data_IF_736769321626
#
_entry.id   IF_736769321626
#
_cell.length_a   1.000
_cell.length_b   1.000
_cell.length_c   1.000
_cell.angle_alpha   90.00
_cell.angle_beta   90.00
_cell.angle_gamma   90.00
#
_symmetry.space_group_name_H-M   'P 1'
#
loop_
_entity.id
_entity.type
_entity.pdbx_description
1 polymer ?
#
# COMPACT_ATOMS: atom_id res chain seq x y z
N UNK A 1 -7.00 -13.40 26.18
CA UNK A 1 -5.77 -12.08 26.75
C UNK A 1 -5.90 -11.19 25.11
N UNK A 2 -6.58 -9.84 25.11
CA UNK A 2 -5.84 -9.25 23.52
C UNK A 2 -4.34 -8.81 23.24
N UNK A 3 -3.69 -9.27 22.91
CA UNK A 3 -1.97 -9.13 22.52
C UNK A 3 -1.95 -7.60 21.35
N UNK A 4 -1.38 -7.15 21.92
CA UNK A 4 -0.91 -5.47 21.29
C UNK A 4 -0.37 -6.26 19.86
N UNK A 5 -0.18 -5.40 18.40
CA UNK A 5 0.49 -5.94 17.64
C UNK A 5 1.63 -5.31 17.45
N UNK A 6 2.85 -5.48 17.14
CA UNK A 6 3.84 -4.80 16.91
C UNK A 6 3.69 -3.63 15.73
N UNK A 7 3.13 -2.75 15.75
CA UNK A 7 3.31 -2.00 14.58
C UNK A 7 4.63 -1.38 13.36
N UNK A 8 5.74 -1.93 14.07
CA UNK A 8 7.29 -2.36 13.19
C UNK A 8 7.48 -3.51 12.36
N UNK A 9 6.34 -4.40 12.43
CA UNK A 9 6.85 -5.85 11.82
C UNK A 9 6.64 -6.02 10.70
N UNK A 10 7.15 -6.25 9.76
CA UNK A 10 7.50 -6.68 8.63
C UNK A 10 7.47 -8.25 7.76
N UNK A 11 6.38 -8.42 7.24
CA UNK A 11 6.14 -9.58 6.17
C UNK A 11 6.58 -9.32 4.79
N UNK A 12 7.78 -10.85 4.55
CA UNK A 12 7.96 -10.30 2.91
C UNK A 12 6.82 -10.97 2.34
N UNK A 13 7.08 -10.56 1.22
CA UNK A 13 5.75 -11.12 0.41
C UNK A 13 6.57 -10.98 -0.99
N UNK A 14 5.57 -11.93 -1.86
CA UNK A 14 6.28 -12.64 -3.37
C UNK A 14 4.95 -12.62 -3.73
N UNK A 15 5.01 -11.71 -4.89
CA UNK A 15 3.56 -12.02 -6.09
C UNK A 15 3.63 -12.93 -6.54
N UNK A 16 2.31 -12.97 -6.91
CA UNK A 16 1.82 -14.29 -7.78
C UNK A 16 2.02 -14.10 -9.59
N UNK A 17 2.09 -12.37 -9.71
CA UNK A 17 2.32 -12.15 -10.88
C UNK A 17 3.67 -11.84 -11.59
N UNK A 18 5.17 -12.71 -10.61
CA UNK A 18 6.02 -12.42 -10.63
C UNK A 18 6.34 -13.74 -11.82
N UNK A 19 6.93 -13.40 -13.07
CA UNK A 19 7.74 -14.25 -14.28
C UNK A 19 8.62 -15.39 -13.53
N UNK A 20 9.21 -14.43 -12.97
CA UNK A 20 11.05 -15.44 -12.27
C UNK A 20 10.54 -15.83 -11.23
N UNK A 21 10.48 -17.43 -11.21
CA UNK A 21 10.30 -17.74 -10.09
C UNK A 21 11.16 -18.63 -9.39
N UNK A 22 12.98 -18.49 -10.07
CA UNK A 22 13.83 -18.69 -9.69
C UNK A 22 14.99 -17.51 -9.04
N UNK A 23 14.25 -15.97 -8.83
CA UNK A 23 14.54 -15.13 -8.17
C UNK A 23 13.50 -14.52 -8.20
N UNK A 24 12.73 -14.26 -7.45
CA UNK A 24 11.39 -13.60 -7.32
C UNK A 24 12.15 -12.16 -6.36
N UNK A 25 11.07 -11.26 -6.86
CA UNK A 25 10.97 -9.86 -6.40
C UNK A 25 10.32 -10.13 -5.17
N UNK A 26 10.95 -9.77 -4.00
CA UNK A 26 10.63 -9.48 -2.52
C UNK A 26 9.71 -8.05 -2.02
N UNK A 27 8.87 -8.23 -1.51
CA UNK A 27 8.28 -7.11 -0.83
C UNK A 27 7.62 -7.05 0.48
N UNK A 28 8.64 -5.79 1.08
CA UNK A 28 8.54 -6.07 2.77
C UNK A 28 6.85 -5.38 3.16
N UNK A 29 6.51 -6.06 3.44
CA UNK A 29 4.93 -5.29 3.66
C UNK A 29 5.01 -5.21 5.10
N UNK A 30 4.22 -4.13 5.62
CA UNK A 30 4.34 -3.39 7.07
C UNK A 30 2.81 -3.69 7.45
N UNK A 31 2.62 -2.89 8.64
CA UNK A 31 0.84 -2.11 8.91
C UNK A 31 0.79 -1.32 8.44
N UNK A 32 -0.44 -0.73 8.23
CA UNK A 32 -0.68 0.67 8.41
C UNK A 32 -1.02 0.91 9.97
N UNK A 33 -0.30 1.58 10.08
CA UNK A 33 -0.70 2.27 11.47
C UNK A 33 -2.34 2.88 11.71
N UNK A 34 -3.44 2.30 12.26
CA UNK A 34 -4.90 3.01 12.24
C UNK A 34 -5.06 4.48 12.04
N UNK A 35 -4.65 5.12 12.48
CA UNK A 35 -4.65 7.09 12.01
C UNK A 35 -4.67 6.68 10.54
N UNK A 36 -3.55 6.14 9.62
CA UNK A 36 -3.28 6.01 8.86
C UNK A 36 -4.41 5.33 7.81
N UNK A 37 -4.68 4.28 8.53
CA UNK A 37 -5.37 3.49 7.97
C UNK A 37 -6.62 4.10 8.02
N UNK A 38 -7.32 4.82 8.94
CA UNK A 38 -8.74 5.75 8.50
C UNK A 38 -8.61 6.84 7.80
N UNK A 39 -7.23 7.80 7.77
CA UNK A 39 -6.99 8.49 6.68
C UNK A 39 -7.02 7.44 4.80
N UNK A 40 -6.43 6.39 4.45
CA UNK A 40 -6.62 6.00 3.41
C UNK A 40 -8.08 5.74 3.27
N UNK A 41 -8.91 5.11 4.40
CA UNK A 41 -10.41 4.77 3.90
C UNK A 41 -11.14 6.01 3.61
N UNK A 42 -11.30 7.06 4.66
CA UNK A 42 -11.04 8.42 4.35
C UNK A 42 -11.39 9.04 3.13
N UNK A 43 -9.98 8.92 2.54
CA UNK A 43 -9.68 9.76 1.21
C UNK A 43 -10.28 8.85 0.55
N UNK A 44 -10.45 7.64 0.61
CA UNK A 44 -11.43 7.24 -0.57
C UNK A 44 -12.80 6.99 -0.35
N UNK A 45 -13.03 7.81 0.58
CA UNK A 45 -14.60 7.76 1.03
C UNK A 45 -14.76 9.35 1.03
N UNK A 46 -14.58 10.43 0.39
CA UNK A 46 -14.81 11.81 0.32
C UNK A 46 -16.27 11.39 -1.18
N UNK A 47 -17.06 11.43 -0.87
CA UNK A 47 -18.57 12.07 -1.21
C UNK A 47 -18.86 13.11 -1.80
N UNK A 48 -18.16 13.35 -2.83
CA UNK A 48 -19.07 14.63 -3.50
C UNK A 48 -20.18 14.84 -3.00
N UNK A 49 -20.87 15.66 -2.32
CA UNK A 49 -21.68 16.30 -1.94
C UNK A 49 -21.93 16.68 -3.17
N UNK A 50 -22.16 15.98 -4.72
CA UNK A 50 -22.92 17.07 -5.49
C UNK A 50 -23.73 17.34 -5.38
N UNK A 51 -23.70 19.03 -5.22
CA UNK A 51 -24.85 20.27 -5.82
C UNK A 51 -25.98 19.62 -5.66
N UNK A 52 -26.95 19.97 -5.48
CA UNK A 52 -28.42 20.20 -5.69
C UNK A 52 -29.05 19.99 -7.44
N UNK A 53 -28.54 19.12 -7.44
CA UNK A 53 -28.90 19.28 -9.29
C UNK A 53 -29.43 17.87 -9.90
N UNK A 54 -30.85 17.21 -9.55
CA UNK A 54 -31.00 16.06 -9.73
C UNK A 54 -30.70 15.41 -11.19
N UNK A 55 -29.64 15.69 -11.87
CA UNK A 55 -29.31 15.52 -13.00
C UNK A 55 -27.59 14.71 -12.98
N UNK A 56 -26.74 15.37 -12.43
CA UNK A 56 -25.68 15.20 -12.39
C UNK A 56 -25.18 13.29 -12.02
N UNK A 57 -25.23 12.33 -12.60
CA UNK A 57 -24.93 11.32 -12.59
C UNK A 57 -23.59 11.35 -11.42
N UNK A 58 -23.45 10.79 -10.67
CA UNK A 58 -22.83 11.24 -9.05
C UNK A 58 -21.19 10.69 -10.11
N UNK A 59 -20.23 11.65 -10.00
CA UNK A 59 -18.85 10.96 -10.52
C UNK A 59 -18.39 10.18 -9.28
N UNK A 60 -18.89 8.84 -8.92
CA UNK A 60 -17.74 7.70 -8.73
C UNK A 60 -16.92 7.63 -9.39
N UNK A 61 -15.77 8.87 -9.99
CA UNK A 61 -14.40 8.05 -10.33
C UNK A 61 -13.65 7.99 -8.93
N UNK A 62 -13.89 6.48 -8.66
CA UNK A 62 -13.64 5.81 -7.80
C UNK A 62 -12.16 6.44 -7.36
N UNK A 63 -11.98 6.87 -5.82
CA UNK A 63 -10.63 7.52 -5.38
C UNK A 63 -9.46 6.04 -5.05
N UNK A 64 -10.57 4.93 -5.58
CA UNK A 64 -9.48 3.40 -5.71
C UNK A 64 -7.84 3.51 -5.94
N UNK A 65 -7.82 4.11 -7.00
CA UNK A 65 -6.15 4.27 -7.30
C UNK A 65 -5.67 5.11 -6.24
N UNK A 66 -6.19 6.38 -5.99
CA UNK A 66 -5.42 6.78 -4.93
C UNK A 66 -5.54 6.00 -3.39
N UNK A 67 -6.50 5.38 -3.70
CA UNK A 67 -6.53 4.56 -2.09
C UNK A 67 -5.28 3.56 -2.06
N UNK A 68 -4.83 2.59 -3.00
CA UNK A 68 -4.22 1.60 -4.06
C UNK A 68 -2.52 2.42 -3.57
N UNK A 69 -2.54 3.64 -4.10
CA UNK A 69 -1.57 4.20 -4.02
C UNK A 69 -0.94 4.40 -2.59
N UNK A 70 -1.61 5.15 -1.76
CA UNK A 70 -1.16 5.39 -0.17
C UNK A 70 -0.79 4.43 0.41
N UNK A 71 -1.98 3.73 -0.02
CA UNK A 71 -1.73 1.74 0.83
C UNK A 71 -0.27 0.99 0.25
N UNK A 72 0.36 1.35 -0.88
CA UNK A 72 1.80 0.86 -1.02
C UNK A 72 2.63 1.94 -0.73
N UNK A 73 2.42 3.64 -1.13
CA UNK A 73 3.09 4.62 -0.40
C UNK A 73 3.22 4.38 1.05
N UNK A 74 2.55 4.15 1.93
CA UNK A 74 3.08 3.96 3.33
C UNK A 74 3.22 2.63 3.98
N UNK A 75 2.55 1.83 3.03
CA UNK A 75 2.42 0.08 3.75
C UNK A 75 4.00 -0.79 2.87
N UNK A 76 4.39 -0.44 2.29
CA UNK A 76 5.76 -1.06 1.96
C UNK A 76 6.92 -0.35 2.28
N UNK A 77 7.95 -1.40 3.28
CA UNK A 77 8.58 -1.21 3.82
C UNK A 77 10.46 -1.26 3.52
N UNK A 78 10.08 -2.27 2.28
CA UNK A 78 11.21 -2.62 1.55
C UNK A 78 11.28 -3.34 0.12
N UNK A 79 12.12 -3.13 -0.20
CA UNK A 79 11.82 -3.66 -1.99
C UNK A 79 13.22 -4.72 -2.20
N UNK A 80 13.53 -6.34 -2.73
CA UNK A 80 14.48 -6.86 -2.63
C UNK A 80 14.05 -7.41 -4.62
N UNK A 81 15.57 -7.51 -4.87
CA UNK A 81 15.01 -7.87 -6.31
C UNK A 81 14.38 -7.38 -7.77
N UNK A 82 13.46 -6.16 -7.58
CA UNK A 82 12.60 -5.32 -8.09
C UNK A 82 13.56 -5.30 -9.20
N UNK A 83 13.26 -5.42 -10.44
CA UNK A 83 14.33 -4.77 -11.60
C UNK A 83 13.64 -3.99 -12.16
N UNK A 84 14.45 -2.79 -12.30
CA UNK A 84 14.18 -1.07 -13.18
C UNK A 84 13.67 -2.00 -14.91
N UNK A 85 12.81 -1.79 -15.39
CA UNK A 85 12.40 -1.41 -16.54
C UNK A 85 13.63 -0.88 -17.72
N UNK A 86 14.15 -0.22 -17.51
CA UNK A 86 15.24 0.73 -18.16
C UNK A 86 16.22 -0.01 -18.15
N UNK A 87 16.70 0.09 -16.57
CA UNK A 87 18.04 -0.56 -16.37
C UNK A 87 18.52 -1.92 -16.33
N UNK A 88 17.69 -2.47 -16.35
CA UNK A 88 17.90 -4.03 -16.08
C UNK A 88 18.48 -4.10 -14.69
N UNK A 89 18.41 -3.61 -13.78
CA UNK A 89 19.22 -3.04 -12.33
C UNK A 89 18.35 -3.51 -11.35
N UNK A 90 19.22 -4.38 -10.19
CA UNK A 90 17.86 -4.49 -8.94
C UNK A 90 17.57 -2.28 -8.19
N UNK A 91 16.88 -2.36 -8.46
CA UNK A 91 16.01 -1.06 -8.10
C UNK A 91 16.57 -0.75 -6.16
N UNK A 92 17.37 0.27 -6.05
CA UNK A 92 17.27 0.51 -4.18
C UNK A 92 16.56 1.35 -4.05
N UNK A 93 15.44 0.98 -3.08
CA UNK A 93 14.66 1.79 -2.37
C UNK A 93 15.32 2.57 -1.26
N UNK A 94 15.13 4.01 -1.97
CA UNK A 94 15.52 5.23 -0.67
C UNK A 94 13.88 5.44 -0.71
N UNK A 95 13.61 5.38 0.95
CA UNK A 95 12.40 6.49 1.63
C UNK A 95 12.58 7.92 1.41
N UNK A 96 11.44 8.45 1.10
CA UNK A 96 11.29 9.87 1.48
C UNK A 96 10.99 10.46 2.68
N UNK A 97 11.09 11.45 2.92
CA UNK A 97 10.18 11.65 4.19
C UNK A 97 9.12 12.59 4.27
N UNK A 98 8.11 12.13 4.44
CA UNK A 98 6.28 13.35 4.44
C UNK A 98 6.16 13.84 5.54
N UNK A 99 5.20 14.48 5.70
CA UNK A 99 4.52 15.04 6.73
C UNK A 99 2.89 14.84 6.59
N UNK A 100 2.57 13.05 7.30
CA UNK A 100 1.22 12.91 7.00
C UNK A 100 0.71 12.42 8.04
N UNK A 101 -0.79 12.55 8.25
CA UNK A 101 -1.68 12.02 9.78
C UNK A 101 -0.99 12.91 10.79
N UNK A 102 -0.07 14.38 10.47
CA UNK A 102 0.44 14.75 11.45
C UNK A 102 1.39 14.26 12.49
N UNK A 103 2.20 13.22 11.36
CA UNK A 103 3.19 12.86 11.91
C UNK A 103 4.39 12.76 10.46
N UNK A 104 5.64 13.17 10.72
CA UNK A 104 6.85 12.58 9.81
C UNK A 104 7.19 11.25 9.40
N UNK A 105 6.61 10.25 8.15
CA UNK A 105 6.46 9.30 8.04
C UNK A 105 7.67 9.05 6.93
N UNK A 106 8.24 7.82 7.00
CA UNK A 106 8.54 7.05 5.73
C UNK A 106 7.60 6.72 4.30
N UNK A 107 8.29 6.78 3.28
CA UNK A 107 6.98 6.61 2.44
C UNK A 107 8.14 6.40 0.92
N UNK A 108 7.42 5.09 0.22
CA UNK A 108 7.55 5.14 -1.28
C UNK A 108 7.93 6.05 -2.01
N UNK A 109 8.72 6.68 -2.60
CA UNK A 109 8.56 7.23 -3.75
C UNK A 109 8.04 7.22 -4.72
N UNK A 110 6.98 7.67 -4.93
CA UNK A 110 6.11 8.07 -6.71
C UNK A 110 6.70 7.56 -7.31
N UNK A 111 7.71 7.68 -7.81
CA UNK A 111 8.63 7.05 -8.93
C UNK A 111 8.80 5.41 -9.08
N UNK A 112 8.72 4.82 -7.59
CA UNK A 112 8.86 3.67 -7.61
C UNK A 112 7.43 2.92 -8.16
N UNK A 113 6.63 3.62 -7.56
CA UNK A 113 5.05 3.68 -7.43
C UNK A 113 4.65 3.27 -8.78
N UNK A 114 4.99 4.04 -9.36
CA UNK A 114 4.60 4.33 -11.13
C UNK A 114 5.52 3.55 -11.87
N UNK A 115 6.46 2.74 -11.24
CA UNK A 115 7.23 1.27 -12.13
C UNK A 115 6.12 -0.13 -12.11
N UNK A 116 5.55 0.15 -11.17
CA UNK A 116 4.33 -0.44 -10.50
C UNK A 116 3.77 -1.22 -11.81
N UNK A 117 2.69 -1.96 -12.76
CA UNK A 117 2.16 -2.32 -13.44
C UNK A 117 0.39 -2.62 -12.45
N UNK A 118 -0.49 -1.99 -13.27
CA UNK A 118 -1.59 -2.01 -12.43
C UNK A 118 -2.32 -3.07 -11.78
N UNK A 119 -1.77 -4.16 -12.30
CA UNK A 119 -2.55 -5.56 -11.45
C UNK A 119 -1.39 -6.11 -10.26
N UNK A 120 0.03 -5.54 -10.09
CA UNK A 120 0.86 -5.54 -9.34
C UNK A 120 0.47 -4.48 -8.11
N UNK A 121 -0.12 -3.33 -8.60
CA UNK A 121 -0.69 -2.20 -7.48
C UNK A 121 -1.63 -2.67 -7.04
N UNK A 122 -2.44 -3.35 -7.53
CA UNK A 122 -3.96 -3.72 -6.88
C UNK A 122 -3.70 -4.48 -5.79
N UNK A 123 -2.60 -5.92 -6.22
CA UNK A 123 -2.33 -7.19 -5.82
C UNK A 123 -1.60 -6.81 -4.03
N UNK A 124 -0.91 -5.29 -4.22
CA UNK A 124 0.00 -5.23 -3.15
C UNK A 124 -0.34 -4.46 -1.85
N UNK A 125 -1.50 -3.51 -2.81
CA UNK A 125 -2.50 -2.81 -1.92
C UNK A 125 -3.68 -3.72 -1.01
N UNK A 126 -4.03 -4.72 -1.33
CA UNK A 126 -4.60 -5.67 -0.71
C UNK A 126 -4.02 -6.16 -0.12
N UNK A 127 -3.00 -7.18 -0.17
CA UNK A 127 -2.35 -7.81 0.81
C UNK A 127 -1.58 -6.94 1.79
N UNK A 128 -1.43 -5.55 1.96
CA UNK A 128 -0.92 -4.33 2.86
C UNK A 128 -2.34 -4.36 3.46
N UNK A 129 -3.49 -4.01 3.00
CA UNK A 129 -4.77 -3.66 3.51
C UNK A 129 -5.08 -4.65 4.39
N UNK A 130 -4.55 -5.90 4.02
CA UNK A 130 -5.29 -7.08 4.88
C UNK A 130 -4.18 -7.51 6.05
N UNK A 131 -3.36 -7.08 6.04
CA UNK A 131 -2.40 -7.14 6.77
C UNK A 131 -2.38 -6.60 8.70
N UNK A 132 -3.10 -5.44 8.09
CA UNK A 132 -3.91 -5.25 9.50
C UNK A 132 -5.54 -5.73 10.01
N UNK A 133 -5.45 -6.79 9.36
CA UNK A 133 -6.25 -7.71 9.74
C UNK A 133 -5.72 -9.08 10.35
N UNK A 134 -5.53 -8.80 11.81
CA UNK A 134 -4.83 -9.90 13.02
C UNK A 134 -4.74 -11.68 12.05
N UNK A 135 -2.86 -11.52 11.61
CA UNK A 135 -3.43 -12.87 10.61
C UNK A 135 -3.82 -13.41 11.65
N UNK A 136 -4.65 -14.33 11.34
CA UNK A 136 -5.66 -15.79 11.82
C UNK A 136 -3.93 -16.99 12.89
N UNK A 137 -2.90 -16.89 12.85
CA UNK A 137 -1.73 -17.54 13.28
C UNK A 137 -1.36 -16.68 15.10
N UNK A 138 -1.75 -14.96 15.12
CA UNK A 138 -1.88 -14.78 16.31
C UNK A 138 -3.30 -14.65 17.07
N UNK A 139 -4.18 -14.92 16.54
CA UNK A 139 -5.48 -15.20 17.39
C UNK A 139 -5.79 -16.46 17.92
N UNK A 140 -4.68 -17.34 18.08
CA UNK A 140 -4.80 -18.94 18.57
C UNK A 140 -3.70 -19.01 20.05
N UNK A 141 -3.44 -17.67 20.25
CA UNK A 141 -1.68 -17.74 21.94
C UNK A 141 -2.71 -17.18 23.02
#
# INVERSE_FOLDING_TARGET
MLTGIDVNATREYVSKLDPDKENPSVFHIGLLDPVLRAEVDDESSTYEMSSTNPNDKAKVRLNWNKRQITAIKFGLKGLTNFLDPETKKPIELKFDTIHYAGKMRNVVPDRIIAMFPNELRQELAEVILNESKLSEGEQKN
#
